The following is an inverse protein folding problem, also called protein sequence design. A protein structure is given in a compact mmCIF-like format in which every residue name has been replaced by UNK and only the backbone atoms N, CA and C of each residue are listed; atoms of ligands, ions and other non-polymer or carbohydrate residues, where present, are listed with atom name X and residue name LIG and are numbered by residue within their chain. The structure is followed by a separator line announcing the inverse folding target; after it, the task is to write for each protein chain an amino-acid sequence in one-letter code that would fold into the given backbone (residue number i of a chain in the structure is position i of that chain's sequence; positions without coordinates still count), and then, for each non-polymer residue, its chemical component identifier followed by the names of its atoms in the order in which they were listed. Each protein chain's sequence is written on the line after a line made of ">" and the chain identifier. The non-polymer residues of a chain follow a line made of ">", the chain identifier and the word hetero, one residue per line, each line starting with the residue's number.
data_IF_263802306858
#
_entry.id   IF_263802306858
#
_cell.length_a   1.000
_cell.length_b   1.000
_cell.length_c   1.000
_cell.angle_alpha   90.00
_cell.angle_beta   90.00
_cell.angle_gamma   90.00
#
_symmetry.space_group_name_H-M   'P 1'
#
loop_
_entity.id
_entity.type
_entity.pdbx_description
1 polymer ?
#
# COMPACT_ATOMS: atom_id res chain seq x y z
N UNK A 1 -12.03 -10.81 60.72
CA UNK A 1 -10.72 -10.24 60.04
C UNK A 1 -10.65 -9.50 58.33
N UNK A 2 -9.87 -8.61 59.07
CA UNK A 2 -9.42 -8.36 57.73
C UNK A 2 -8.43 -8.94 56.75
N UNK A 3 -8.86 -9.79 55.39
CA UNK A 3 -7.27 -9.95 54.82
C UNK A 3 -7.28 -8.90 53.89
N UNK A 4 -5.83 -8.92 53.66
CA UNK A 4 -5.69 -7.80 52.70
C UNK A 4 -5.36 -7.98 50.92
N UNK A 5 -5.56 -7.02 50.54
CA UNK A 5 -5.37 -7.38 49.08
C UNK A 5 -3.66 -7.30 49.56
N UNK A 6 -2.78 -8.39 48.38
CA UNK A 6 -1.43 -7.82 48.00
C UNK A 6 -1.39 -6.50 46.82
N UNK A 7 -0.70 -6.02 46.90
CA UNK A 7 -0.81 -4.93 46.25
C UNK A 7 0.89 -5.40 45.49
N UNK A 8 0.83 -5.59 44.04
CA UNK A 8 2.27 -6.27 43.57
C UNK A 8 1.57 -5.82 42.22
N UNK A 9 2.01 -4.53 41.55
CA UNK A 9 2.24 -4.37 40.34
C UNK A 9 3.37 -3.30 40.32
N UNK A 10 4.41 -3.90 39.78
CA UNK A 10 5.62 -2.79 39.39
C UNK A 10 7.09 -3.50 39.43
N UNK A 11 7.15 -4.62 40.26
CA UNK A 11 8.19 -5.05 39.98
C UNK A 11 8.63 -6.14 39.06
N UNK A 12 8.19 -6.54 38.32
CA UNK A 12 8.36 -7.76 36.91
C UNK A 12 9.31 -6.69 35.98
N UNK A 13 8.89 -5.64 35.50
CA UNK A 13 9.39 -4.67 34.20
C UNK A 13 10.69 -4.66 34.65
N UNK A 14 11.00 -4.58 35.86
CA UNK A 14 13.10 -4.09 36.07
C UNK A 14 13.66 -4.79 36.09
N UNK A 15 12.99 -6.44 36.39
CA UNK A 15 14.20 -7.30 36.53
C UNK A 15 14.29 -8.40 35.50
N UNK A 16 13.45 -8.43 34.17
CA UNK A 16 13.53 -8.45 32.58
C UNK A 16 14.96 -7.59 31.84
N UNK A 17 14.69 -6.39 31.89
CA UNK A 17 15.56 -4.92 31.62
C UNK A 17 16.98 -5.15 32.28
N UNK A 18 17.34 -5.64 33.34
CA UNK A 18 18.59 -6.20 34.30
C UNK A 18 18.42 -7.27 33.76
N UNK A 19 17.96 -8.47 33.68
CA UNK A 19 18.72 -9.67 32.62
C UNK A 19 19.21 -9.67 31.09
N UNK A 20 18.15 -8.93 30.37
CA UNK A 20 19.21 -8.21 29.07
C UNK A 20 19.91 -7.97 29.11
N UNK A 21 20.19 -6.50 29.85
CA UNK A 21 21.37 -5.60 30.23
C UNK A 21 22.62 -6.57 30.74
N UNK A 22 22.53 -7.98 31.48
CA UNK A 22 23.24 -8.38 32.17
C UNK A 22 23.73 -9.80 31.35
N UNK A 23 23.39 -9.83 30.16
CA UNK A 23 23.21 -11.17 28.78
C UNK A 23 24.10 -10.57 28.00
N UNK A 24 25.03 -11.75 27.14
CA UNK A 24 25.85 -11.38 25.87
C UNK A 24 25.22 -10.34 24.45
N UNK A 25 23.83 -9.52 25.12
CA UNK A 25 23.26 -8.60 24.41
C UNK A 25 23.63 -7.58 24.47
N UNK A 26 25.43 -6.68 25.22
CA UNK A 26 25.84 -5.59 25.23
C UNK A 26 27.48 -6.27 24.18
N UNK A 27 27.14 -6.91 23.75
CA UNK A 27 28.17 -6.84 22.11
C UNK A 27 27.79 -5.80 21.44
N UNK A 28 28.18 -5.54 20.51
CA UNK A 28 28.04 -4.44 19.27
C UNK A 28 27.08 -5.30 18.41
N UNK A 29 27.28 -6.30 18.54
CA UNK A 29 26.29 -6.78 16.91
C UNK A 29 24.71 -6.93 18.31
N UNK A 30 24.66 -7.42 19.44
CA UNK A 30 23.34 -7.44 19.86
C UNK A 30 22.70 -6.35 20.52
N UNK A 31 23.57 -4.56 20.68
CA UNK A 31 22.82 -3.53 20.70
C UNK A 31 22.49 -3.02 19.34
N UNK A 32 23.19 -3.61 18.32
CA UNK A 32 22.64 -3.46 16.52
C UNK A 32 21.30 -4.04 16.50
N UNK A 33 20.99 -5.47 17.14
CA UNK A 33 19.72 -6.19 16.66
C UNK A 33 18.77 -5.44 17.80
N UNK A 34 19.01 -5.12 18.96
CA UNK A 34 17.68 -4.57 19.63
C UNK A 34 17.45 -2.95 19.27
N UNK A 35 18.71 -1.91 18.81
CA UNK A 35 18.27 -1.01 18.18
C UNK A 35 17.32 -1.26 17.16
N UNK A 36 17.48 -2.13 15.97
CA UNK A 36 16.56 -2.69 14.57
C UNK A 36 15.18 -3.29 15.15
N UNK A 37 15.59 -3.75 16.44
CA UNK A 37 14.17 -4.40 16.81
C UNK A 37 13.32 -3.50 17.57
N UNK A 38 14.24 -2.72 18.41
CA UNK A 38 12.89 -1.68 18.87
C UNK A 38 12.76 -0.54 17.27
N UNK A 39 13.20 -0.27 16.69
CA UNK A 39 12.93 0.90 14.93
C UNK A 39 12.02 -0.21 14.59
N UNK A 40 12.05 -1.58 14.40
CA UNK A 40 10.99 -2.44 13.59
C UNK A 40 9.63 -2.69 14.55
N UNK A 41 9.22 -2.13 15.85
CA UNK A 41 8.26 -1.99 16.66
C UNK A 41 7.54 -0.37 16.49
N UNK A 42 8.61 0.03 16.83
CA UNK A 42 8.18 1.66 16.65
C UNK A 42 7.94 2.32 14.80
N UNK A 43 8.04 1.80 13.97
CA UNK A 43 7.57 1.61 12.79
C UNK A 43 6.29 1.60 13.14
N UNK A 44 5.26 2.58 12.98
CA UNK A 44 3.75 2.27 12.24
C UNK A 44 3.84 1.23 11.08
N UNK A 45 3.14 0.28 11.48
CA UNK A 45 2.33 -0.74 10.00
C UNK A 45 1.98 0.35 9.32
N UNK A 46 2.37 0.60 8.30
CA UNK A 46 2.37 1.22 6.97
C UNK A 46 1.38 0.43 6.43
N UNK A 47 -0.02 0.06 6.79
CA UNK A 47 -1.46 -0.58 6.68
C UNK A 47 -1.21 1.00 4.99
N UNK A 48 -1.40 -0.01 3.60
CA UNK A 48 -1.65 1.00 2.69
C UNK A 48 -2.82 1.34 2.70
N UNK A 49 -3.12 2.63 2.37
CA UNK A 49 -4.19 3.19 2.81
C UNK A 49 -4.59 3.86 1.47
N UNK A 50 -5.67 2.96 1.05
CA UNK A 50 -6.25 3.53 -0.64
C UNK A 50 -6.85 4.95 -0.64
N UNK A 51 -6.64 5.87 0.23
CA UNK A 51 -7.03 7.51 0.41
C UNK A 51 -5.48 8.07 -0.25
N UNK A 52 -4.65 7.17 0.32
CA UNK A 52 -3.11 8.06 -0.26
C UNK A 52 -3.09 7.80 -2.02
N UNK A 53 -3.57 6.58 -2.07
CA UNK A 53 -3.65 6.05 -3.77
C UNK A 53 -4.66 6.81 -4.09
N UNK A 54 -5.74 7.15 -4.03
CA UNK A 54 -6.65 8.35 -4.36
C UNK A 54 -5.79 9.64 -4.72
N UNK A 55 -4.98 10.31 -4.00
CA UNK A 55 -4.46 11.72 -3.06
C UNK A 55 -3.56 11.69 -5.01
N UNK A 56 -3.07 10.75 -4.74
CA UNK A 56 -1.66 10.18 -5.98
C UNK A 56 -2.15 10.86 -7.29
N UNK A 57 -3.39 9.84 -6.97
CA UNK A 57 -4.12 9.74 -8.65
C UNK A 57 -4.62 11.05 -8.79
N UNK A 58 -5.08 11.36 -8.36
CA UNK A 58 -5.60 13.33 -8.63
C UNK A 58 -4.14 14.34 -8.55
N UNK A 59 -3.05 13.75 -7.74
CA UNK A 59 -1.83 14.68 -8.26
C UNK A 59 -1.23 14.29 -9.76
N UNK A 60 -1.40 13.16 -10.16
CA UNK A 60 -1.35 12.83 -11.77
C UNK A 60 -1.94 13.75 -12.49
N UNK A 61 -3.41 13.42 -12.27
CA UNK A 61 -4.18 13.83 -12.75
C UNK A 61 -3.77 15.61 -13.08
N UNK A 62 -3.37 16.18 -12.51
CA UNK A 62 -2.77 17.83 -12.16
C UNK A 62 -1.58 18.29 -12.68
N UNK A 63 -0.82 16.90 -12.75
CA UNK A 63 0.30 16.74 -13.35
C UNK A 63 0.29 16.60 -15.49
N UNK A 64 -0.26 15.30 -15.64
CA UNK A 64 -0.92 15.37 -17.22
C UNK A 64 -1.30 16.23 -18.17
N UNK A 65 -1.70 17.52 -17.20
CA UNK A 65 -2.78 18.86 -17.49
C UNK A 65 -1.16 19.32 -18.58
N UNK A 66 0.02 19.34 -17.92
CA UNK A 66 0.99 19.90 -18.24
C UNK A 66 1.98 19.15 -19.38
N UNK A 67 2.04 17.63 -19.27
CA UNK A 67 2.55 17.30 -19.95
C UNK A 67 2.10 16.68 -21.26
N UNK A 68 0.93 16.84 -21.91
CA UNK A 68 0.23 16.45 -22.88
C UNK A 68 0.77 14.77 -23.34
N UNK A 69 -0.28 13.77 -22.52
CA UNK A 69 0.14 13.02 -22.75
C UNK A 69 -1.32 12.01 -23.51
N UNK A 70 -0.76 11.61 -24.65
CA UNK A 70 -1.70 10.97 -26.04
C UNK A 70 -2.26 9.45 -25.89
N UNK A 71 -1.32 9.07 -24.96
CA UNK A 71 -1.46 7.22 -24.51
C UNK A 71 -3.24 7.21 -24.61
N UNK A 72 -3.37 6.10 -25.06
CA UNK A 72 -4.68 5.26 -24.60
C UNK A 72 -4.42 3.73 -23.87
N UNK A 73 -5.48 3.74 -22.91
CA UNK A 73 -4.41 2.79 -21.82
C UNK A 73 -6.21 2.17 -21.84
N UNK A 74 -5.96 0.51 -21.37
CA UNK A 74 -7.36 -0.10 -21.09
C UNK A 74 -7.79 0.48 -20.25
N UNK A 75 -9.36 0.16 -20.17
CA UNK A 75 -9.87 0.82 -19.13
C UNK A 75 -10.75 -0.09 -18.61
N UNK A 76 -11.10 -0.46 -17.80
CA UNK A 76 -12.38 -1.31 -17.02
C UNK A 76 -13.13 -0.16 -16.96
N UNK A 77 -13.47 0.53 -17.43
CA UNK A 77 -15.35 1.23 -17.02
C UNK A 77 -16.53 0.58 -16.61
N UNK A 78 -16.47 -0.63 -16.67
CA UNK A 78 -17.90 -1.27 -15.68
C UNK A 78 -17.04 -2.50 -15.06
N UNK A 79 -16.74 -2.22 -14.28
CA UNK A 79 -15.77 -3.54 -13.35
C UNK A 79 -17.21 -3.91 -12.37
N UNK A 80 -16.78 -5.12 -12.69
CA UNK A 80 -17.74 -6.36 -11.72
C UNK A 80 -17.06 -6.44 -10.36
N UNK A 81 -18.12 -6.49 -9.47
CA UNK A 81 -17.37 -6.59 -8.31
C UNK A 81 -16.55 -7.60 -7.30
N UNK A 82 -16.90 -8.96 -8.21
CA UNK A 82 -16.17 -10.31 -8.24
C UNK A 82 -14.75 -10.46 -9.10
N UNK A 83 -14.33 -9.46 -9.67
CA UNK A 83 -13.39 -9.11 -10.89
C UNK A 83 -12.87 -7.98 -10.35
N UNK A 84 -12.61 -6.91 -9.38
CA UNK A 84 -12.36 -6.56 -8.56
C UNK A 84 -10.72 -6.25 -8.05
N UNK A 85 -9.94 -7.37 -8.09
CA UNK A 85 -7.88 -7.70 -7.76
C UNK A 85 -8.08 -7.63 -9.61
N UNK A 86 -8.28 -8.11 -9.98
CA UNK A 86 -8.28 -8.37 -11.67
C UNK A 86 -8.28 -7.00 -12.15
N UNK A 87 -9.48 -6.34 -12.51
CA UNK A 87 -9.75 -5.12 -12.70
C UNK A 87 -8.35 -4.01 -11.87
N UNK A 88 -8.22 -4.08 -10.65
CA UNK A 88 -7.37 -3.36 -10.37
C UNK A 88 -5.85 -3.53 -10.52
N UNK A 89 -5.83 -4.68 -11.24
CA UNK A 89 -4.16 -5.58 -11.54
C UNK A 89 -4.04 -4.64 -12.80
N UNK A 90 -5.01 -4.89 -13.96
CA UNK A 90 -5.30 -3.89 -15.16
C UNK A 90 -5.04 -2.77 -15.28
N UNK A 91 -5.16 -2.00 -14.10
CA UNK A 91 -4.77 -0.13 -13.71
C UNK A 91 -3.78 -0.30 -13.31
N UNK A 92 -3.10 -1.39 -12.70
CA UNK A 92 -1.27 -0.72 -12.18
C UNK A 92 -0.41 -1.30 -13.60
N UNK A 93 -0.88 -2.67 -14.28
CA UNK A 93 -0.09 -2.61 -15.12
C UNK A 93 -0.38 -1.29 -16.41
N UNK A 94 -1.16 -1.28 -16.78
CA UNK A 94 -1.81 0.20 -17.74
C UNK A 94 -0.63 1.32 -17.33
N UNK A 95 -1.23 1.83 -15.90
CA UNK A 95 -0.20 2.70 -14.92
C UNK A 95 1.34 2.88 -15.13
N UNK A 96 1.94 1.70 -15.60
CA UNK A 96 3.16 1.47 -16.03
C UNK A 96 3.82 1.98 -17.33
N UNK A 97 2.61 1.45 -18.73
CA UNK A 97 2.77 2.41 -19.56
C UNK A 97 3.00 3.46 -19.68
N UNK A 98 2.60 4.77 -18.68
CA UNK A 98 3.16 6.10 -18.08
C UNK A 98 4.68 6.05 -18.14
N UNK A 99 5.27 4.90 -17.04
CA UNK A 99 6.63 5.14 -17.17
C UNK A 99 7.22 4.91 -17.85
N UNK A 100 6.68 4.30 -18.96
CA UNK A 100 7.87 3.77 -20.01
C UNK A 100 7.63 4.78 -20.93
N UNK A 101 6.52 5.61 -21.34
CA UNK A 101 6.57 6.25 -22.24
C UNK A 101 6.80 7.96 -21.80
N UNK A 102 6.61 7.88 -20.76
CA UNK A 102 7.40 9.49 -20.40
C UNK A 102 7.95 9.66 -19.53
N UNK A 103 8.90 10.62 -19.51
CA UNK A 103 10.20 10.77 -18.75
C UNK A 103 10.08 11.98 -17.99
N UNK A 104 9.34 12.30 -17.13
CA UNK A 104 9.37 13.36 -16.53
C UNK A 104 9.07 12.67 -14.56
N UNK A 105 10.02 13.58 -13.89
CA UNK A 105 10.40 12.71 -12.56
C UNK A 105 9.57 12.48 -11.52
N UNK A 106 8.93 14.09 -11.65
CA UNK A 106 7.69 14.03 -10.56
C UNK A 106 6.69 12.92 -10.39
N UNK A 107 6.65 12.81 -12.10
CA UNK A 107 5.29 11.35 -12.18
C UNK A 107 5.70 10.58 -11.85
N UNK A 108 6.87 9.77 -12.61
CA UNK A 108 7.43 8.96 -12.50
C UNK A 108 7.69 8.15 -10.76
N UNK A 109 7.28 9.30 -9.95
CA UNK A 109 8.13 9.56 -8.65
C UNK A 109 6.09 8.93 -7.77
N UNK A 110 5.44 9.56 -8.45
CA UNK A 110 4.29 9.63 -8.52
C UNK A 110 3.39 8.19 -8.47
N UNK A 111 3.60 7.76 -9.67
CA UNK A 111 2.76 6.55 -10.34
C UNK A 111 4.10 5.36 -9.41
N UNK A 112 5.09 5.76 -9.04
CA UNK A 112 5.65 4.46 -8.75
C UNK A 112 5.00 4.27 -7.43
N UNK A 113 5.16 5.42 -6.60
CA UNK A 113 4.41 5.32 -5.13
C UNK A 113 2.64 4.85 -5.13
N UNK A 114 2.14 5.25 -6.48
CA UNK A 114 0.92 4.59 -6.69
C UNK A 114 0.96 2.77 -6.45
N UNK A 115 1.89 2.37 -7.65
CA UNK A 115 1.83 1.20 -7.79
C UNK A 115 2.66 0.33 -6.47
N UNK A 116 3.47 0.85 -5.36
CA UNK A 116 3.90 0.44 -4.44
C UNK A 116 2.71 0.28 -3.46
N UNK A 117 2.33 1.22 -2.96
CA UNK A 117 1.19 1.67 -2.05
C UNK A 117 -0.13 0.75 -2.77
N UNK A 118 -0.64 0.28 -3.86
CA UNK A 118 -1.27 -0.70 -4.33
C UNK A 118 -1.58 -1.84 -4.11
N UNK A 119 -0.15 -2.27 -4.37
CA UNK A 119 0.43 -4.03 -4.33
C UNK A 119 0.83 -4.36 -3.01
N UNK A 120 0.84 -3.48 -1.88
CA UNK A 120 0.90 -3.31 -0.61
C UNK A 120 -0.10 -3.54 -0.24
N UNK A 121 -1.27 -3.12 -0.65
CA UNK A 121 -2.99 -3.73 -0.09
C UNK A 121 -3.54 -4.34 -0.65
N UNK A 122 -2.83 -5.01 -2.25
CA UNK A 122 -3.58 -6.13 -2.02
C UNK A 122 -3.06 -7.31 -1.97
N UNK A 123 -1.70 -6.92 -1.70
CA UNK A 123 -0.68 -8.60 -0.87
C UNK A 123 -1.81 -8.78 0.54
N UNK A 124 -2.49 -8.12 1.02
CA UNK A 124 -3.08 -8.43 2.07
C UNK A 124 -4.57 -9.89 1.91
N UNK A 125 -4.55 -9.40 0.37
CA UNK A 125 -5.82 -10.39 0.08
C UNK A 125 -5.45 -11.45 -0.51
N UNK A 126 -4.68 -12.38 -0.65
CA UNK A 126 -3.54 -13.16 -1.16
C UNK A 126 -4.22 -14.60 -1.62
N UNK A 127 -5.31 -14.55 -1.21
CA UNK A 127 -6.05 -15.85 -0.98
C UNK A 127 -7.58 -15.46 -2.19
N UNK A 128 -7.85 -14.31 -2.91
CA UNK A 128 -9.02 -14.13 -3.32
C UNK A 128 -8.54 -14.85 -5.05
N UNK A 129 -9.29 -15.74 -5.12
CA UNK A 129 -9.32 -16.41 -6.64
C UNK A 129 -10.99 -15.57 -7.34
N UNK A 130 -10.22 -14.87 -8.58
CA UNK A 130 -11.58 -14.64 -9.82
C UNK A 130 -11.63 -15.46 -10.51
N UNK A 131 -12.73 -15.52 -10.85
CA UNK A 131 -13.18 -16.52 -12.18
C UNK A 131 -13.91 -15.61 -13.34
N UNK A 132 -13.81 -15.85 -14.44
CA UNK A 132 -15.08 -15.50 -15.85
C UNK A 132 -14.23 -13.80 -15.90
N UNK A 133 -13.63 -13.49 -15.11
CA UNK A 133 -12.96 -12.00 -15.26
C UNK A 133 -12.39 -11.98 -17.11
N UNK A 134 -12.46 -10.56 -17.63
CA UNK A 134 -11.68 -10.43 -18.68
C UNK A 134 -10.13 -10.16 -18.47
N UNK A 135 -9.51 -10.23 -19.67
CA UNK A 135 -8.21 -10.03 -19.14
C UNK A 135 -8.10 -8.61 -20.21
N UNK A 136 -6.92 -8.41 -19.61
CA UNK A 136 -7.07 -6.45 -19.66
C UNK A 136 -7.00 -5.81 -21.22
N UNK A 137 -6.23 -6.66 -22.23
CA UNK A 137 -6.72 -6.87 -23.56
C UNK A 137 -7.54 -6.51 -24.04
N UNK A 138 -8.64 -7.38 -23.43
CA UNK A 138 -10.09 -7.48 -24.08
C UNK A 138 -10.66 -5.96 -23.40
N UNK A 139 -10.02 -4.80 -22.63
CA UNK A 139 -10.46 -3.97 -22.34
C UNK A 139 -10.96 -2.77 -23.16
N UNK A 140 -11.84 -1.47 -23.25
CA UNK A 140 -11.81 -0.48 -23.96
C UNK A 140 -10.44 0.17 -23.68
N UNK A 141 -9.79 0.91 -24.89
CA UNK A 141 -8.84 1.79 -24.32
C UNK A 141 -9.16 3.16 -24.53
N UNK A 142 -8.72 3.95 -23.52
CA UNK A 142 -9.55 4.97 -23.40
C UNK A 142 -8.16 6.01 -22.96
N UNK A 143 -8.64 7.37 -23.22
CA UNK A 143 -7.86 8.22 -22.55
C UNK A 143 -7.19 8.34 -21.33
N UNK A 144 -6.31 9.23 -21.12
CA UNK A 144 -6.01 9.00 -19.84
C UNK A 144 -6.76 9.73 -18.58
N UNK A 145 -7.45 10.74 -19.04
CA UNK A 145 -8.65 11.62 -18.14
C UNK A 145 -9.54 10.33 -17.87
N UNK A 146 -9.70 9.67 -18.98
CA UNK A 146 -10.85 8.93 -18.92
C UNK A 146 -10.37 7.44 -17.93
N UNK A 147 -9.18 7.13 -18.23
CA UNK A 147 -8.43 6.12 -17.40
C UNK A 147 -8.45 6.10 -15.90
N UNK A 148 -7.87 7.29 -15.49
CA UNK A 148 -7.67 7.97 -14.18
C UNK A 148 -8.97 7.94 -13.61
N UNK A 149 -9.99 8.47 -14.19
CA UNK A 149 -11.49 8.73 -13.53
C UNK A 149 -12.05 7.16 -13.07
N UNK A 150 -11.43 6.14 -14.12
CA UNK A 150 -12.47 4.68 -13.67
C UNK A 150 -11.35 4.28 -12.52
N UNK A 151 -10.21 4.86 -12.37
CA UNK A 151 -9.20 4.09 -11.76
C UNK A 151 -9.43 4.47 -10.29
N UNK A 152 -9.75 6.00 -9.90
CA UNK A 152 -10.05 6.60 -8.86
C UNK A 152 -11.84 5.72 -8.12
N UNK A 153 -12.45 5.41 -9.23
CA UNK A 153 -13.68 4.82 -8.61
C UNK A 153 -13.86 3.56 -8.66
N UNK A 154 -12.67 2.88 -9.18
CA UNK A 154 -12.22 1.57 -8.33
C UNK A 154 -11.96 1.01 -7.41
N UNK A 155 -10.22 2.25 -6.77
CA UNK A 155 -9.75 2.22 -5.27
C UNK A 155 -10.74 2.75 -4.39
N UNK A 156 -12.01 3.18 -5.13
CA UNK A 156 -13.10 3.52 -3.95
C UNK A 156 -14.20 2.51 -3.87
N UNK A 157 -14.21 1.30 -4.32
CA UNK A 157 -14.38 0.25 -3.74
C UNK A 157 -13.85 -0.75 -2.68
N UNK A 158 -12.54 -0.42 -3.30
CA UNK A 158 -11.77 -0.91 -1.91
C UNK A 158 -11.74 -0.61 -0.98
N UNK A 159 -11.89 1.14 -0.48
CA UNK A 159 -12.26 1.58 0.71
C UNK A 159 -13.09 1.02 1.65
N UNK A 160 -14.36 1.32 0.46
CA UNK A 160 -15.69 0.62 0.84
C UNK A 160 -15.57 -1.04 1.42
N UNK A 161 -15.31 -1.21 0.78
CA UNK A 161 -14.95 -2.85 1.40
C UNK A 161 -14.12 -3.42 2.31
N UNK A 162 -13.12 -2.28 2.88
CA UNK A 162 -12.00 -2.54 3.94
C UNK A 162 -12.83 -2.10 5.14
#
# INVERSE_FOLDING_TARGET
>A
MKILKPYMRNTSISCYLCFLLNSHFLTEAGIHVFILGCVSVGLPETEANWKDVISDLKYIESLIQSIHIDATLYTDSDFHPSCKVTAMNCFLLELRVILHEYSNERLNETVRNVIFLANSSLSSNKNITEHGCKECEELEEKDISEFLQSFIRIVQMFINTS
#
